data_IF_122600289374
#
_entry.id   IF_122600289374
#
_cell.length_a   1.000
_cell.length_b   1.000
_cell.length_c   1.000
_cell.angle_alpha   90.00
_cell.angle_beta   90.00
_cell.angle_gamma   90.00
#
_symmetry.space_group_name_H-M   'P 1'
#
loop_
_entity.id
_entity.type
_entity.pdbx_description
1 polymer ?
#
# COMPACT_ATOMS: atom_id res chain seq x y z
N UNK A 1 -4.41 6.62 -5.05
CA UNK A 1 -4.23 8.58 -4.93
C UNK A 1 -5.04 8.72 -4.24
N UNK A 2 -4.40 9.49 -3.48
CA UNK A 2 -4.81 10.50 -2.60
C UNK A 2 -3.84 11.65 -2.22
N UNK A 3 -4.22 12.92 -3.13
CA UNK A 3 -3.97 14.39 -3.04
C UNK A 3 -4.88 15.41 -2.51
N UNK A 4 -3.77 16.66 -2.39
CA UNK A 4 -4.48 17.67 -1.34
C UNK A 4 -4.40 17.52 0.23
N UNK A 5 -4.77 18.25 0.94
CA UNK A 5 -5.36 18.22 2.33
C UNK A 5 -6.68 17.17 2.55
N UNK A 6 -7.00 15.76 1.65
CA UNK A 6 -7.50 15.13 2.24
C UNK A 6 -7.47 14.70 3.85
N UNK A 7 -8.32 14.50 4.13
CA UNK A 7 -8.81 14.71 5.43
C UNK A 7 -9.76 13.23 6.05
N UNK A 8 -9.58 12.31 6.93
CA UNK A 8 -10.47 11.24 7.25
C UNK A 8 -9.90 9.64 7.02
N UNK A 9 -10.96 8.67 7.35
CA UNK A 9 -10.54 7.40 7.06
C UNK A 9 -11.05 7.11 5.94
N UNK A 10 -10.33 5.98 5.27
CA UNK A 10 -10.92 4.99 4.68
C UNK A 10 -10.41 3.59 5.42
N UNK A 11 -11.53 2.70 5.62
CA UNK A 11 -11.23 1.75 6.05
C UNK A 11 -12.11 0.83 5.63
N UNK A 12 -11.31 -0.41 5.59
CA UNK A 12 -12.20 -2.04 4.75
C UNK A 12 -11.68 -1.40 3.45
N UNK A 13 -10.93 -1.77 2.15
CA UNK A 13 -10.84 -1.34 1.66
C UNK A 13 -9.97 -2.48 0.45
N UNK A 14 -10.15 -2.21 -0.40
CA UNK A 14 -9.57 -3.17 -1.37
C UNK A 14 -9.25 -2.81 -2.88
N UNK A 15 -7.80 -2.95 -2.74
CA UNK A 15 -7.38 -2.94 -4.46
C UNK A 15 -6.46 -3.75 -5.12
N UNK A 16 -7.30 -3.38 -6.60
CA UNK A 16 -6.81 -4.45 -7.85
C UNK A 16 -6.07 -3.80 -8.87
N UNK A 17 -4.82 -4.37 -8.94
CA UNK A 17 -4.01 -3.35 -9.86
C UNK A 17 -4.01 -3.77 -11.30
N UNK A 18 -4.10 -3.17 -12.06
CA UNK A 18 -4.29 -3.40 -13.74
C UNK A 18 -2.97 -2.92 -14.26
N UNK A 19 -3.17 -3.64 -15.40
CA UNK A 19 -1.64 -3.50 -16.43
C UNK A 19 -1.34 -2.04 -16.33
N UNK A 20 -1.94 -1.13 -16.45
CA UNK A 20 -1.66 0.07 -16.38
C UNK A 20 -1.66 0.83 -14.40
N UNK A 21 -1.93 0.29 -13.71
CA UNK A 21 -1.25 0.76 -12.41
C UNK A 21 0.34 0.92 -12.51
N UNK A 22 0.57 1.61 -12.61
CA UNK A 22 1.97 1.77 -11.41
C UNK A 22 2.46 1.89 -10.15
N UNK A 23 1.37 2.86 -9.49
CA UNK A 23 1.58 2.65 -7.60
C UNK A 23 0.26 1.98 -7.52
N UNK A 24 -0.37 0.80 -6.95
CA UNK A 24 -1.12 0.45 -6.81
C UNK A 24 -1.83 1.54 -4.89
N UNK A 25 -0.82 2.11 -4.54
CA UNK A 25 -1.18 3.07 -3.16
C UNK A 25 -0.44 4.11 -4.05
N UNK A 26 -0.27 5.56 -4.78
CA UNK A 26 -0.29 6.48 -4.98
C UNK A 26 -0.30 7.86 -3.73
N UNK A 27 -0.26 8.19 -2.99
CA UNK A 27 -0.36 8.78 -1.63
C UNK A 27 0.64 9.89 -1.33
N UNK A 28 -0.40 11.36 -1.68
CA UNK A 28 0.79 12.14 -1.91
C UNK A 28 0.30 13.46 -0.44
N UNK A 29 0.91 14.61 -0.08
CA UNK A 29 0.75 15.14 1.09
C UNK A 29 0.04 16.29 0.80
N UNK A 30 -0.42 17.15 1.93
CA UNK A 30 -1.06 18.24 1.38
C UNK A 30 -0.85 19.76 0.71
N UNK A 31 -1.53 20.21 -0.45
CA UNK A 31 -1.31 21.06 -0.95
C UNK A 31 -1.60 22.27 -0.23
N UNK A 32 -0.93 23.62 -0.94
CA UNK A 32 -1.79 25.08 -0.25
C UNK A 32 -1.48 24.77 1.39
N UNK A 33 -2.26 26.09 1.84
CA UNK A 33 -2.23 26.07 3.15
C UNK A 33 -2.74 25.16 4.40
N UNK A 34 -3.88 24.51 3.92
CA UNK A 34 -4.65 23.80 4.90
C UNK A 34 -3.84 22.47 5.24
N UNK A 35 -3.52 21.80 6.10
CA UNK A 35 -2.72 20.75 6.42
C UNK A 35 -3.26 19.87 7.04
N UNK A 36 -4.17 18.60 6.62
CA UNK A 36 -4.39 17.59 7.28
C UNK A 36 -4.03 16.17 6.83
N UNK A 37 -4.02 15.29 7.66
CA UNK A 37 -3.93 13.87 7.19
C UNK A 37 -5.10 12.82 7.21
N UNK A 38 -4.70 11.76 7.22
CA UNK A 38 -5.85 10.99 7.07
C UNK A 38 -5.72 9.28 7.28
N UNK A 39 -6.06 8.63 7.59
CA UNK A 39 -5.80 6.91 7.42
C UNK A 39 -6.31 6.14 7.19
N UNK A 40 -5.56 5.32 6.36
CA UNK A 40 -5.59 4.23 5.94
C UNK A 40 -5.57 2.90 6.42
N UNK A 41 -7.14 2.09 7.07
CA UNK A 41 -7.01 1.18 7.62
C UNK A 41 -7.88 -0.16 7.26
N UNK A 42 -6.99 -1.70 7.70
CA UNK A 42 -7.80 -2.80 6.42
C UNK A 42 -7.54 -2.78 5.31
N UNK A 43 -6.90 -2.46 4.66
CA UNK A 43 -6.44 -2.55 3.12
C UNK A 43 -5.78 -4.11 2.65
N UNK A 44 -6.56 -4.34 1.53
CA UNK A 44 -6.29 -5.54 0.77
C UNK A 44 -6.07 -5.42 -0.55
N UNK A 45 -4.76 -5.51 -0.73
CA UNK A 45 -4.02 -4.78 -2.30
C UNK A 45 -3.53 -5.94 -3.03
N UNK A 46 -3.85 -6.22 -3.77
CA UNK A 46 -3.30 -7.20 -5.27
C UNK A 46 -2.96 -6.61 -5.85
N UNK A 47 -1.23 -6.80 -6.47
CA UNK A 47 -0.02 -6.10 -7.13
C UNK A 47 -0.93 -6.86 -8.80
N UNK A 48 -0.12 -6.50 -9.51
CA UNK A 48 0.33 -6.48 -10.86
C UNK A 48 2.16 -6.67 -11.68
N UNK A 49 2.12 -7.37 -12.26
CA UNK A 49 4.17 -7.20 -12.45
C UNK A 49 4.49 -5.95 -13.30
N UNK A 50 3.42 -5.11 -13.59
CA UNK A 50 3.55 -3.74 -13.85
C UNK A 50 3.21 -2.47 -12.52
N UNK A 51 2.83 -3.28 -11.64
CA UNK A 51 2.54 -2.33 -10.47
C UNK A 51 3.42 -2.43 -9.07
N UNK A 52 3.70 -0.98 -8.15
CA UNK A 52 4.22 -1.03 -6.95
C UNK A 52 3.60 -0.96 -6.24
N UNK A 53 3.79 -1.55 -4.80
CA UNK A 53 2.98 -1.44 -3.75
C UNK A 53 2.18 -0.45 -3.18
N UNK A 54 3.61 0.75 -2.72
CA UNK A 54 2.99 2.17 -3.00
C UNK A 54 3.83 2.74 -3.26
N UNK A 55 3.69 4.24 -3.27
CA UNK A 55 5.04 5.66 -3.76
C UNK A 55 4.16 6.36 -2.89
N UNK A 56 4.61 6.80 -1.31
CA UNK A 56 4.39 7.89 -0.26
C UNK A 56 5.65 9.30 -0.84
N UNK A 57 4.83 10.52 -1.25
CA UNK A 57 5.49 11.32 -2.01
C UNK A 57 5.01 12.81 -1.17
N UNK A 58 5.45 14.17 -1.50
CA UNK A 58 4.97 15.66 -1.38
C UNK A 58 5.05 15.66 0.17
N UNK A 59 5.61 15.39 1.13
CA UNK A 59 5.23 15.21 2.26
C UNK A 59 4.10 14.74 3.03
N UNK A 60 3.49 13.78 2.48
CA UNK A 60 2.12 12.99 3.68
C UNK A 60 2.19 13.07 5.08
N UNK A 61 0.98 13.44 5.23
CA UNK A 61 0.51 13.38 6.77
C UNK A 61 -0.20 12.24 6.57
N UNK A 62 -0.21 11.33 7.61
CA UNK A 62 -1.00 10.13 7.80
C UNK A 62 -0.85 9.02 8.53
N UNK A 63 -1.68 7.97 9.17
CA UNK A 63 -1.66 6.71 9.74
C UNK A 63 -2.10 5.60 8.56
N UNK A 64 -0.91 4.72 8.61
CA UNK A 64 -1.69 3.66 7.63
C UNK A 64 -1.02 2.26 8.41
N UNK A 65 -2.45 1.36 8.61
CA UNK A 65 -2.36 0.26 9.57
C UNK A 65 -3.09 -0.86 9.00
N UNK A 66 -2.46 -2.28 9.19
CA UNK A 66 -3.37 -3.74 9.49
C UNK A 66 -3.87 -3.49 7.64
N UNK A 67 -2.76 -3.22 6.77
CA UNK A 67 -2.87 -3.33 5.43
C UNK A 67 -2.04 -4.86 4.93
N UNK A 68 -2.49 -5.29 3.88
CA UNK A 68 -2.02 -6.79 3.23
C UNK A 68 -2.09 -6.78 1.76
N UNK A 69 -0.22 -6.41 1.39
CA UNK A 69 0.03 -6.81 -0.09
C UNK A 69 0.55 -7.81 -0.74
N UNK A 70 -0.35 -8.64 -1.47
CA UNK A 70 0.08 -9.75 -2.30
C UNK A 70 0.42 -9.79 -3.64
N UNK A 71 0.72 -10.64 -5.11
CA UNK A 71 0.93 -10.68 -6.10
C UNK A 71 1.71 -9.21 -6.62
N UNK A 72 2.98 -8.82 -6.04
CA UNK A 72 3.40 -7.84 -6.54
C UNK A 72 5.05 -8.34 -6.96
N UNK A 73 5.44 -8.30 -7.73
CA UNK A 73 6.66 -8.73 -8.78
C UNK A 73 8.10 -8.61 -7.37
N UNK A 74 9.14 -8.98 -8.03
CA UNK A 74 10.55 -8.37 -7.57
C UNK A 74 10.53 -7.48 -7.88
N UNK A 75 11.26 -6.44 -6.84
CA UNK A 75 12.13 -4.77 -7.15
C UNK A 75 13.16 -5.25 -8.53
N UNK A 76 13.50 -6.53 -8.45
CA UNK A 76 15.19 -7.27 -8.98
C UNK A 76 14.90 -7.10 -10.54
N UNK A 77 13.77 -7.49 -10.32
CA UNK A 77 13.33 -7.83 -11.90
C UNK A 77 13.23 -7.10 -13.25
N UNK A 78 13.24 -5.36 -12.54
CA UNK A 78 13.10 -4.18 -13.64
C UNK A 78 14.52 -3.38 -13.68
N UNK A 79 15.60 -3.66 -12.72
CA UNK A 79 16.94 -3.38 -12.44
C UNK A 79 16.69 -2.53 -11.56
N UNK A 80 15.64 -2.71 -10.48
CA UNK A 80 15.48 -1.67 -9.77
C UNK A 80 14.27 -0.58 -9.53
N UNK A 81 14.37 -0.13 -10.90
CA UNK A 81 13.22 0.65 -11.75
C UNK A 81 11.72 0.82 -10.74
N UNK A 82 11.76 -0.29 -9.77
CA UNK A 82 10.71 0.53 -8.98
C UNK A 82 9.25 -0.10 -8.50
N UNK A 83 9.03 -1.82 -9.60
CA UNK A 83 8.20 -2.31 -9.67
C UNK A 83 8.36 -3.47 -7.95
N UNK A 84 7.02 -3.33 -8.08
CA UNK A 84 7.00 -4.20 -6.54
C UNK A 84 7.18 -3.87 -5.32
N UNK A 85 7.42 -2.30 -5.37
CA UNK A 85 7.78 -1.70 -4.12
C UNK A 85 7.40 -1.15 -3.10
N UNK A 86 7.21 -0.96 -1.93
CA UNK A 86 6.88 -0.12 -0.60
C UNK A 86 7.75 1.57 -0.55
N UNK A 87 7.65 2.35 -1.21
CA UNK A 87 8.56 3.71 -1.17
C UNK A 87 8.21 4.83 -0.67
N UNK A 88 9.00 5.36 -0.04
CA UNK A 88 8.99 6.59 0.92
C UNK A 88 9.70 7.70 -0.56
N UNK A 89 9.49 8.97 -1.44
CA UNK A 89 9.77 9.55 -2.05
C UNK A 89 9.95 11.07 -1.53
N UNK A 90 10.88 11.32 -2.07
CA UNK A 90 11.18 12.82 -2.03
C UNK A 90 11.76 13.59 -0.05
N UNK A 91 12.76 14.04 -0.23
CA UNK A 91 13.02 14.85 1.51
C UNK A 91 12.05 15.01 2.47
N UNK A 92 10.72 15.52 1.75
CA UNK A 92 9.41 15.95 2.59
C UNK A 92 8.40 14.90 3.46
N UNK A 93 9.11 14.05 2.47
CA UNK A 93 8.16 12.95 3.13
C UNK A 93 8.86 11.96 3.85
N UNK A 94 10.35 11.47 3.84
CA UNK A 94 11.24 11.24 4.70
C UNK A 94 11.35 12.22 5.91
N UNK A 95 11.25 13.35 5.76
CA UNK A 95 11.36 14.13 7.42
C UNK A 95 9.56 13.97 7.67
N UNK A 96 8.72 14.18 7.20
CA UNK A 96 7.50 13.12 8.21
C UNK A 96 7.34 12.38 8.48
N UNK A 97 8.19 11.43 7.71
CA UNK A 97 8.16 9.93 8.14
C UNK A 97 9.19 9.82 9.48
N UNK A 98 10.26 10.35 10.00
CA UNK A 98 10.91 10.98 10.96
C UNK A 98 10.42 11.71 11.84
N UNK A 99 9.55 12.53 11.64
CA UNK A 99 8.67 13.22 12.29
C UNK A 99 7.51 12.91 13.29
N UNK A 100 7.35 11.53 12.66
CA UNK A 100 6.68 10.44 13.73
C UNK A 100 4.62 11.07 12.67
N UNK A 101 4.63 12.29 11.92
CA UNK A 101 3.53 12.77 11.24
C UNK A 101 2.68 11.84 9.88
N UNK A 102 3.75 10.76 9.48
CA UNK A 102 3.72 9.82 8.73
C UNK A 102 4.07 8.47 9.65
N UNK A 103 2.96 7.43 9.57
CA UNK A 103 2.94 6.31 10.22
C UNK A 103 2.68 5.37 9.73
N UNK A 104 2.99 4.37 10.15
CA UNK A 104 2.99 2.65 9.61
C UNK A 104 2.93 2.11 11.03
N UNK A 105 2.06 0.87 10.83
CA UNK A 105 1.63 -0.35 11.49
C UNK A 105 0.98 -1.55 10.90
N UNK A 106 1.56 -2.80 11.74
CA UNK A 106 1.20 -4.00 11.18
C UNK A 106 0.82 -3.97 9.49
N UNK A 107 1.90 -3.82 8.78
CA UNK A 107 1.97 -4.50 7.68
C UNK A 107 1.98 -5.65 7.49
N UNK A 108 1.43 -6.32 6.05
CA UNK A 108 1.32 -8.03 5.87
C UNK A 108 1.73 -8.32 4.47
N UNK A 109 2.87 -8.79 4.28
CA UNK A 109 2.71 -9.02 2.54
C UNK A 109 3.33 -10.81 2.12
N UNK A 110 2.77 -11.38 0.86
CA UNK A 110 3.13 -11.90 0.24
C UNK A 110 4.17 -11.86 -0.90
N UNK A 111 5.49 -11.36 -0.40
CA UNK A 111 6.67 -11.67 -1.17
C UNK A 111 6.93 -12.82 -2.42
N UNK A 112 7.52 -12.31 -3.47
CA UNK A 112 7.81 -12.96 -4.58
C UNK A 112 9.16 -13.64 -3.72
N UNK A 113 9.43 -14.77 -4.51
CA UNK A 113 10.59 -15.74 -3.47
C UNK A 113 12.15 -15.01 -3.94
N UNK A 114 12.48 -14.84 -2.79
CA UNK A 114 13.91 -14.57 -2.72
C UNK A 114 14.27 -13.18 -2.42
N UNK A 115 12.39 -12.59 -2.23
CA UNK A 115 13.01 -11.01 -2.03
C UNK A 115 13.01 -11.07 -0.71
N UNK A 116 13.54 -9.52 -0.38
CA UNK A 116 13.51 -9.70 1.53
C UNK A 116 12.39 -8.10 2.05
N UNK A 117 12.29 -8.31 2.86
CA UNK A 117 11.08 -7.51 3.30
C UNK A 117 12.24 -5.93 3.04
N UNK A 118 13.61 -5.94 3.12
CA UNK A 118 13.91 -4.48 3.23
C UNK A 118 14.07 -4.46 1.49
N UNK A 119 13.93 -5.31 0.62
CA UNK A 119 13.89 -4.99 -0.91
C UNK A 119 13.11 -4.48 -1.23
N UNK A 120 11.70 -5.18 -0.50
CA UNK A 120 10.23 -4.71 -0.48
C UNK A 120 9.72 -3.51 -0.33
N UNK A 121 9.85 -3.23 1.79
CA UNK A 121 9.56 -1.76 2.22
C UNK A 121 11.07 -1.08 2.55
N UNK A 122 11.02 0.00 1.88
CA UNK A 122 12.21 1.15 1.47
C UNK A 122 12.10 2.00 2.44
N UNK A 123 13.50 2.71 3.06
CA UNK A 123 13.36 3.82 3.59
C UNK A 123 13.15 3.53 5.57
N UNK A 124 13.18 1.67 5.73
CA UNK A 124 13.16 1.79 7.13
C UNK A 124 11.32 1.14 8.05
N UNK A 125 10.78 1.15 6.47
CA UNK A 125 9.35 1.30 6.13
C UNK A 125 9.39 -0.59 6.88
N UNK A 126 10.34 -1.51 6.51
CA UNK A 126 10.42 -2.91 6.58
C UNK A 126 10.27 -2.87 7.96
N UNK A 127 10.42 -1.77 9.26
CA UNK A 127 10.46 -2.41 10.73
C UNK A 127 8.79 -2.95 11.10
N UNK A 128 8.00 -2.68 10.11
CA UNK A 128 6.18 -2.03 10.08
C UNK A 128 6.00 -3.62 9.10
N UNK A 129 6.73 -4.00 8.71
CA UNK A 129 5.81 -5.08 7.93
C UNK A 129 6.37 -6.47 8.39
N UNK A 130 5.96 -8.00 8.00
CA UNK A 130 6.43 -8.90 7.98
C UNK A 130 5.54 -9.42 6.84
N UNK A 131 6.38 -10.73 6.39
CA UNK A 131 6.05 -11.83 5.18
C UNK A 131 5.03 -12.74 5.97
N UNK A 132 3.74 -13.12 4.72
CA UNK A 132 3.17 -14.11 5.13
C UNK A 132 2.53 -14.85 4.17
N UNK A 133 2.49 -16.01 3.98
CA UNK A 133 1.89 -16.92 2.84
C UNK A 133 0.15 -16.72 2.36
N UNK A 134 0.18 -16.23 1.26
CA UNK A 134 -0.77 -16.15 1.03
C UNK A 134 -2.16 -16.50 1.11
N UNK A 135 -2.94 -15.57 1.53
CA UNK A 135 -4.26 -16.05 2.56
C UNK A 135 -3.67 -16.55 4.04
N UNK A 136 -2.68 -16.54 4.41
CA UNK A 136 -2.41 -16.76 5.64
C UNK A 136 -2.19 -15.17 6.55
N UNK A 137 -2.44 -14.23 5.82
CA UNK A 137 -2.73 -12.97 5.65
C UNK A 137 -3.32 -12.88 7.16
N UNK A 138 -3.35 -12.09 8.56
CA UNK A 138 -3.92 -11.66 9.55
C UNK A 138 -4.69 -9.96 9.75
N UNK A 139 -3.99 -9.55 8.65
CA UNK A 139 -4.84 -8.12 8.60
C UNK A 139 -4.96 -8.23 7.08
N UNK A 140 -5.91 -6.96 6.69
CA UNK A 140 -6.38 -6.68 5.54
C UNK A 140 -7.85 -6.33 5.62
N UNK A 141 -8.64 -6.54 4.50
CA UNK A 141 -10.10 -6.02 4.39
C UNK A 141 -10.84 -7.44 4.33
N UNK A 142 -12.04 -7.16 5.18
CA UNK A 142 -12.89 -8.27 4.93
C UNK A 142 -13.91 -8.04 3.64
N UNK A 143 -13.41 -8.99 2.90
CA UNK A 143 -14.42 -9.27 1.58
C UNK A 143 -15.26 -9.33 1.25
N UNK A 144 -16.24 -9.76 2.45
CA UNK A 144 -18.01 -10.01 2.29
C UNK A 144 -18.36 -8.92 2.55
N UNK A 145 -17.82 -7.56 3.03
CA UNK A 145 -18.99 -6.10 2.76
C UNK A 145 -18.70 -6.04 1.42
N UNK A 146 -17.71 -6.71 0.56
CA UNK A 146 -17.73 -5.92 -1.46
C UNK A 146 -18.73 -7.00 -2.11
N UNK A 147 -19.37 -8.55 -1.67
CA UNK A 147 -20.12 -9.13 -2.10
C UNK A 147 -21.08 -8.65 -2.48
N UNK A 148 -21.54 -9.12 -3.75
CA UNK A 148 -22.96 -9.15 -4.62
C UNK A 148 -23.01 -7.60 -5.04
N UNK A 149 -22.01 -6.75 -4.55
CA UNK A 149 -22.46 -5.13 -5.14
C UNK A 149 -21.22 -4.66 -5.92
N UNK A 150 -20.07 -4.80 -5.69
CA UNK A 150 -18.61 -4.42 -5.86
C UNK A 150 -18.39 -5.14 -7.44
N UNK A 151 -17.74 -4.51 -8.82
CA UNK A 151 -17.70 -4.38 -9.45
C UNK A 151 -16.29 -5.47 -9.60
N UNK A 152 -15.77 -5.63 -8.63
CA UNK A 152 -14.62 -6.76 -8.20
C UNK A 152 -15.20 -8.06 -7.75
N UNK A 153 -16.60 -7.87 -7.37
CA UNK A 153 -17.05 -9.22 -6.99
C UNK A 153 -18.18 -9.44 -8.24
N UNK A 154 -18.57 -8.69 -8.86
CA UNK A 154 -19.40 -9.64 -10.04
C UNK A 154 -18.55 -10.08 -10.85
N UNK A 155 -16.68 -9.11 -11.37
CA UNK A 155 -15.60 -9.73 -11.88
C UNK A 155 -15.30 -11.03 -11.60
N UNK A 156 -15.32 -11.57 -10.54
CA UNK A 156 -15.14 -12.91 -10.02
C UNK A 156 -14.06 -12.91 -9.65
N UNK A 157 -12.98 -11.23 -8.87
CA UNK A 157 -11.65 -11.08 -8.86
C UNK A 157 -11.42 -11.03 -7.23
N UNK A 158 -12.69 -11.18 -6.17
CA UNK A 158 -12.75 -11.13 -4.61
C UNK A 158 -12.16 -12.61 -4.26
N UNK A 159 -12.11 -13.35 -5.28
CA UNK A 159 -11.28 -15.39 -4.58
C UNK A 159 -9.77 -15.25 -4.18
N UNK A 160 -8.87 -14.25 -4.57
CA UNK A 160 -7.72 -14.38 -4.32
C UNK A 160 -7.65 -13.52 -2.95
N UNK A 161 -8.74 -12.63 -2.20
CA UNK A 161 -8.81 -12.19 -1.01
C UNK A 161 -9.31 -13.09 0.07
N UNK A 162 -9.13 -12.83 1.43
CA UNK A 162 -8.94 -13.46 2.31
C UNK A 162 -10.67 -12.96 2.80
#
# INVERSE_FOLDING_TARGET
DTDQAWAGTLDNFIVVAGSETDHALEIDGPEGSFKAGHTLINGSIKGNPASEMADFRDGIIGNFENLYFFDFPSPADNNNAGRGDFSLSGDKTLASFEAGTLTFANLEATLAEGVTLQQAFRNGTDEFASTVAKGANTVGADKSVFAGWSWTAVAGQLADFK
#
